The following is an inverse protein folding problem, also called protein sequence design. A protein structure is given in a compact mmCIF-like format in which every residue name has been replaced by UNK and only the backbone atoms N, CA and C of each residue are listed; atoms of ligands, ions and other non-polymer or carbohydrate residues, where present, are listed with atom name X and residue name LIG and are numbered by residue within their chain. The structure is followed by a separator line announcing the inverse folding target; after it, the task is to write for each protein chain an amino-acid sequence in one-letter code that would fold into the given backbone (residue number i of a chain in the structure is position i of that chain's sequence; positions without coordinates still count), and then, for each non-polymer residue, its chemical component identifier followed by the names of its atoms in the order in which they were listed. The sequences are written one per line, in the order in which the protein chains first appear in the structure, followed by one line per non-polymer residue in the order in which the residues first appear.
data_IF_306586396954
#
_entry.id   IF_306586396954
#
_cell.length_a   1.000
_cell.length_b   1.000
_cell.length_c   1.000
_cell.angle_alpha   90.00
_cell.angle_beta   90.00
_cell.angle_gamma   90.00
#
_symmetry.space_group_name_H-M   'P 1'
#
loop_
_entity.id
_entity.type
_entity.pdbx_description
1 polymer ?
#
# COMPACT_ATOMS: atom_id res chain seq x y z
N UNK A 1 6.26 -12.52 0.01
CA UNK A 1 4.55 -12.42 0.00
C UNK A 1 4.45 -11.65 0.58
N UNK A 2 2.87 -10.98 0.19
CA UNK A 2 2.20 -9.48 0.60
C UNK A 2 0.75 -10.25 1.01
N UNK A 3 0.30 -9.94 2.26
CA UNK A 3 -1.55 -9.86 2.62
C UNK A 3 -1.97 -8.72 3.00
N UNK A 4 -3.21 -8.05 2.67
CA UNK A 4 -4.00 -7.52 2.54
C UNK A 4 -4.90 -7.81 3.72
N UNK A 5 -5.83 -6.85 4.52
CA UNK A 5 -7.72 -7.30 4.67
C UNK A 5 -7.96 -5.79 5.21
N UNK A 6 -8.80 -5.83 6.78
CA UNK A 6 -9.54 -4.53 7.41
C UNK A 6 -8.65 -3.95 8.04
N UNK A 7 -9.23 -2.44 7.68
CA UNK A 7 -8.47 -1.72 8.84
C UNK A 7 -7.35 -1.08 7.90
N UNK A 8 -7.13 -1.58 6.75
CA UNK A 8 -6.01 -0.71 5.94
C UNK A 8 -4.76 -1.64 6.34
N UNK A 9 -4.70 -2.88 6.90
CA UNK A 9 -3.80 -3.05 7.40
C UNK A 9 -2.87 -4.06 6.27
N UNK A 10 -1.87 -4.14 6.04
CA UNK A 10 -1.02 -4.44 4.69
C UNK A 10 0.05 -5.15 5.77
N UNK A 11 0.21 -6.91 5.38
CA UNK A 11 1.44 -7.85 5.59
C UNK A 11 2.27 -7.89 5.27
N UNK A 12 3.65 -7.87 5.02
CA UNK A 12 4.76 -8.18 4.58
C UNK A 12 5.84 -9.55 5.00
N UNK A 13 5.97 -10.61 4.85
CA UNK A 13 6.20 -11.78 4.92
C UNK A 13 8.05 -11.56 4.08
N UNK A 14 8.94 -12.12 5.01
CA UNK A 14 9.88 -11.52 4.56
C UNK A 14 10.97 -12.18 5.55
N UNK A 15 12.50 -12.99 5.75
CA UNK A 15 13.35 -13.50 6.45
C UNK A 15 12.30 -14.27 7.72
N UNK A 16 11.51 -15.17 7.19
CA UNK A 16 10.61 -15.90 8.30
C UNK A 16 9.59 -15.08 9.57
N UNK A 17 9.76 -13.61 9.14
CA UNK A 17 9.07 -12.89 10.20
C UNK A 17 7.87 -11.66 9.37
N UNK A 18 6.54 -11.59 9.84
CA UNK A 18 5.88 -10.64 9.47
C UNK A 18 6.01 -9.53 9.28
N UNK A 19 6.13 -8.77 8.60
CA UNK A 19 5.98 -7.00 9.16
C UNK A 19 4.73 -6.22 8.71
N UNK A 20 4.14 -5.52 9.80
CA UNK A 20 2.64 -4.49 9.24
C UNK A 20 3.34 -3.39 9.10
N UNK A 21 2.54 -2.99 7.58
CA UNK A 21 2.36 -1.65 7.81
C UNK A 21 0.76 -1.54 7.21
N UNK A 22 0.64 -0.43 6.88
CA UNK A 22 -0.77 0.34 6.59
C UNK A 22 -0.81 1.33 6.12
N UNK A 23 -2.37 1.40 5.23
CA UNK A 23 -2.42 2.83 4.69
C UNK A 23 -3.12 3.67 5.89
N UNK A 24 -2.91 5.14 5.32
CA UNK A 24 -3.39 5.96 5.43
C UNK A 24 -5.30 6.02 6.62
N UNK A 25 -6.29 5.15 5.27
CA UNK A 25 -7.30 5.18 5.41
C UNK A 25 -7.66 3.88 6.80
N UNK A 26 -8.72 3.47 7.05
CA UNK A 26 -9.30 2.28 7.74
C UNK A 26 -10.35 1.64 6.76
N UNK A 27 -10.26 2.02 5.31
CA UNK A 27 -10.42 1.12 4.54
C UNK A 27 -10.47 -0.91 4.52
N UNK A 28 -11.23 -1.45 4.19
CA UNK A 28 -11.14 -2.83 3.80
C UNK A 28 -10.01 -3.02 2.24
N UNK A 29 -9.04 -3.46 2.52
CA UNK A 29 -8.12 -3.65 1.24
C UNK A 29 -8.62 -5.22 0.51
N UNK A 30 -8.37 -5.15 -0.35
CA UNK A 30 -9.34 -6.45 -1.14
C UNK A 30 -7.84 -6.56 -2.51
N UNK A 31 -6.98 -6.11 -2.62
CA UNK A 31 -6.01 -6.87 -3.21
C UNK A 31 -5.23 -5.82 -3.40
N UNK A 32 -3.44 -6.73 -3.49
CA UNK A 32 -2.16 -6.33 -3.39
C UNK A 32 -1.56 -6.96 -4.46
N UNK A 33 -0.86 -6.07 -5.10
CA UNK A 33 -0.05 -6.28 -6.20
C UNK A 33 1.32 -5.75 -6.40
N UNK A 34 2.44 -6.67 -6.55
CA UNK A 34 4.26 -6.31 -6.31
C UNK A 34 4.57 -6.16 -7.14
N UNK A 35 5.21 -5.42 -8.07
CA UNK A 35 5.89 -5.17 -9.46
C UNK A 35 7.53 -5.37 -9.11
N UNK A 36 7.76 -4.98 -8.20
CA UNK A 36 9.75 -5.78 -7.74
C UNK A 36 9.51 -5.01 -6.28
N UNK A 37 10.73 -4.99 -6.02
CA UNK A 37 11.03 -5.11 -4.19
C UNK A 37 11.15 -3.71 -3.88
N UNK A 38 10.19 -2.32 -4.83
CA UNK A 38 10.31 -1.23 -4.28
C UNK A 38 9.02 -0.74 -4.39
N UNK A 39 8.12 -1.04 -6.01
CA UNK A 39 7.30 -0.99 -6.51
C UNK A 39 5.88 -1.95 -6.29
N UNK A 40 5.12 -1.30 -5.56
CA UNK A 40 3.72 -1.95 -5.48
C UNK A 40 2.38 -1.20 -5.49
N UNK A 41 1.05 -1.47 -5.58
CA UNK A 41 -0.49 -1.54 -5.59
C UNK A 41 -0.98 -2.04 -5.01
N UNK A 42 -1.65 -1.70 -4.31
CA UNK A 42 -3.37 -2.57 -3.26
C UNK A 42 -4.34 -1.27 -3.40
N UNK A 43 -5.38 -2.08 -3.52
CA UNK A 43 -6.92 -1.32 -3.72
C UNK A 43 -8.25 -1.74 -2.71
N UNK A 44 -8.60 -0.87 -2.40
CA UNK A 44 -9.90 -1.04 -1.53
C UNK A 44 -11.12 -0.37 -1.51
N UNK A 45 -12.08 -0.66 -0.94
CA UNK A 45 -13.53 0.40 -1.41
C UNK A 45 -13.10 1.46 -1.91
N UNK A 46 -13.58 1.87 -3.26
CA UNK A 46 -12.63 3.25 -3.64
C UNK A 46 -11.53 3.59 -3.46
N UNK A 47 -10.89 3.15 -3.22
CA UNK A 47 -9.44 3.41 -2.45
C UNK A 47 -8.04 2.91 -3.30
N UNK A 48 -7.62 3.36 -4.11
CA UNK A 48 -6.13 2.77 -4.59
C UNK A 48 -4.72 3.41 -3.85
N UNK A 49 -4.00 2.79 -3.64
CA UNK A 49 -2.48 2.98 -2.98
C UNK A 49 -1.09 2.41 -3.64
N UNK A 50 -0.26 3.50 -3.74
CA UNK A 50 0.89 2.72 -4.14
C UNK A 50 2.39 2.56 -3.34
N UNK A 51 2.91 2.28 -3.63
CA UNK A 51 4.41 2.38 -3.03
C UNK A 51 5.37 2.29 -3.48
N UNK A 52 6.66 2.57 -3.40
CA UNK A 52 7.92 2.72 -4.14
C UNK A 52 9.17 2.47 -3.44
N UNK A 53 8.99 2.04 -1.71
CA UNK A 53 10.11 2.27 -0.97
C UNK A 53 9.58 0.56 -0.42
N UNK A 54 9.17 -0.42 -1.28
CA UNK A 54 9.31 -1.89 -0.60
C UNK A 54 7.70 -2.23 0.50
N UNK A 55 6.58 -1.27 0.52
CA UNK A 55 5.68 -1.67 1.46
C UNK A 55 6.06 -0.63 2.71
N UNK A 56 7.01 0.19 2.72
CA UNK A 56 7.24 0.87 4.23
C UNK A 56 6.13 1.59 4.57
N UNK A 57 6.08 2.48 2.93
CA UNK A 57 5.11 3.33 3.09
C UNK A 57 3.86 3.37 1.48
N UNK A 58 2.73 3.93 1.99
CA UNK A 58 1.47 3.64 0.98
C UNK A 58 0.94 4.81 0.84
N UNK A 59 1.46 5.27 -0.42
CA UNK A 59 0.64 6.61 -0.75
C UNK A 59 -0.76 6.47 -1.72
N UNK A 60 -1.86 7.81 -1.32
CA UNK A 60 -2.62 6.95 -1.66
C UNK A 60 -2.98 7.34 -3.73
N UNK A 61 -3.22 7.10 -4.10
CA UNK A 61 -3.69 7.18 -5.93
C UNK A 61 -4.89 7.92 -5.85
N UNK A 62 -4.24 9.79 -6.00
CA UNK A 62 -5.38 10.46 -5.92
C UNK A 62 -5.12 10.42 -7.39
N UNK A 63 -6.97 10.60 -8.12
CA UNK A 63 -7.21 10.82 -9.26
C UNK A 63 -7.37 12.56 -9.48
N UNK A 64 -5.53 12.93 -10.95
CA UNK A 64 -5.22 14.18 -10.66
C UNK A 64 -6.05 15.29 -10.13
N UNK A 65 -5.44 15.75 -8.99
CA UNK A 65 -5.66 16.77 -7.73
C UNK A 65 -4.84 16.72 -6.87
N UNK A 66 -3.50 16.34 -6.73
CA UNK A 66 -2.40 17.33 -5.77
C UNK A 66 -1.43 17.13 -6.85
N UNK A 67 -1.14 18.83 -6.73
CA UNK A 67 0.04 19.28 -7.50
C UNK A 67 1.23 17.93 -6.89
N UNK A 68 2.57 18.14 -7.80
CA UNK A 68 3.86 17.61 -7.48
C UNK A 68 4.41 18.99 -6.71
N UNK A 69 3.82 18.89 -5.32
CA UNK A 69 4.58 20.04 -4.30
C UNK A 69 5.43 19.46 -3.74
N UNK A 70 6.47 18.71 -3.71
CA UNK A 70 7.47 18.49 -3.02
C UNK A 70 8.96 19.71 -3.41
N UNK A 71 8.86 20.39 -2.31
CA UNK A 71 9.70 21.38 -2.64
C UNK A 71 11.33 21.08 -3.49
#
# INVERSE_FOLDING_TARGET
MYVVGVNGYIYKFGNGVWNSGRVKSHVTLKDVFVLNNLYGYTVGDKEAYKTFDGGTNWVPMLGFLVLNLIV
#
